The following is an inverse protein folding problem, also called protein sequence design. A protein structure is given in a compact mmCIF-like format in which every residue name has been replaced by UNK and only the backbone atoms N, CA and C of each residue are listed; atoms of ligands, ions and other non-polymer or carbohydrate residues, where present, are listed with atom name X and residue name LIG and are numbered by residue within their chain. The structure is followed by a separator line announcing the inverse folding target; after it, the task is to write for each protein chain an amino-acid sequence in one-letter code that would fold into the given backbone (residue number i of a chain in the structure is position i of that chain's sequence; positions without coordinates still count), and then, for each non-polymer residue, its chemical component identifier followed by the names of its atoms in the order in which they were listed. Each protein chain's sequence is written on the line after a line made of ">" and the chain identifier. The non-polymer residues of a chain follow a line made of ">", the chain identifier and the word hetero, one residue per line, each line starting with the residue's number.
data_IF_981576969846
#
_entry.id   IF_981576969846
#
_cell.length_a   1.000
_cell.length_b   1.000
_cell.length_c   1.000
_cell.angle_alpha   90.00
_cell.angle_beta   90.00
_cell.angle_gamma   90.00
#
_symmetry.space_group_name_H-M   'P 1'
#
loop_
_entity.id
_entity.type
_entity.pdbx_description
1 polymer ?
#
# COMPACT_ATOMS: atom_id res chain seq x y z
N UNK A 1 1.49 -7.78 4.61
CA UNK A 1 3.62 -8.14 3.79
C UNK A 1 3.23 -9.52 3.81
N UNK A 2 2.91 -10.55 2.10
CA UNK A 2 2.68 -11.35 2.49
C UNK A 2 3.20 -12.35 0.66
N UNK A 3 3.73 -11.16 0.11
CA UNK A 3 4.34 -11.12 -1.23
C UNK A 3 5.44 -10.42 -1.30
N UNK A 4 6.46 -11.12 -1.72
CA UNK A 4 7.87 -9.84 -2.56
C UNK A 4 7.57 -8.74 -2.74
N UNK A 5 7.89 -7.72 -2.51
CA UNK A 5 7.91 -6.04 -3.41
C UNK A 5 6.29 -5.41 -2.89
N UNK A 6 5.50 -5.85 -2.44
CA UNK A 6 4.32 -5.73 -2.69
C UNK A 6 4.20 -4.91 -1.46
N UNK A 7 4.64 -4.50 -0.15
CA UNK A 7 4.60 -3.63 0.60
C UNK A 7 5.35 -2.39 0.39
N UNK A 8 6.57 -2.88 -0.57
CA UNK A 8 7.21 -1.34 -0.35
C UNK A 8 7.28 -0.55 -1.23
N UNK A 9 6.46 -1.50 -2.52
CA UNK A 9 6.14 -0.92 -3.57
C UNK A 9 4.92 0.28 -3.34
N UNK A 10 4.06 -0.59 -3.45
CA UNK A 10 2.67 0.56 -2.86
C UNK A 10 2.95 1.28 -1.76
N UNK A 11 3.93 1.35 -1.13
CA UNK A 11 4.10 2.34 0.00
C UNK A 11 5.14 3.60 -0.84
N UNK A 12 5.79 3.43 -1.41
CA UNK A 12 7.14 3.77 -2.51
C UNK A 12 6.10 4.94 -3.26
N UNK A 13 5.31 4.26 -4.39
CA UNK A 13 3.87 4.96 -5.04
C UNK A 13 3.38 5.98 -3.91
N UNK A 14 2.58 5.18 -2.94
CA UNK A 14 1.93 6.70 -2.11
C UNK A 14 2.48 7.96 -1.43
N UNK A 15 4.10 7.14 -0.84
CA UNK A 15 5.00 8.26 -0.47
C UNK A 15 5.34 9.41 -1.70
N UNK A 16 5.50 8.99 -2.50
CA UNK A 16 5.78 9.60 -3.90
C UNK A 16 4.42 10.64 -4.34
N UNK A 17 3.39 10.25 -4.06
CA UNK A 17 1.91 10.63 -4.09
C UNK A 17 2.37 11.54 -2.58
N UNK A 18 2.68 11.57 -1.71
CA UNK A 18 2.42 12.43 -0.49
C UNK A 18 3.88 13.66 -0.27
N UNK A 19 4.80 12.74 -1.19
CA UNK A 19 5.97 13.89 -1.57
C UNK A 19 5.25 15.32 -2.85
N UNK A 20 4.43 14.63 -3.56
CA UNK A 20 4.25 15.47 -4.46
C UNK A 20 3.23 16.29 -3.79
N UNK A 21 2.41 15.80 -3.83
CA UNK A 21 1.47 16.96 -2.45
C UNK A 21 1.66 17.46 -1.56
N UNK A 22 2.88 17.22 -0.91
CA UNK A 22 3.47 18.42 0.23
C UNK A 22 4.48 19.43 -0.71
N UNK A 23 4.66 18.86 -2.04
CA UNK A 23 5.38 20.28 -2.73
C UNK A 23 4.16 21.07 -3.18
N UNK A 24 3.58 20.69 -4.01
CA UNK A 24 2.33 21.48 -4.53
C UNK A 24 1.52 22.14 -3.21
N UNK A 25 1.73 21.72 -2.19
CA UNK A 25 0.58 22.80 -1.18
C UNK A 25 2.06 23.43 -0.37
N UNK A 26 3.16 23.36 -0.76
CA UNK A 26 4.27 24.47 -0.57
C UNK A 26 4.27 24.26 1.00
N UNK A 27 4.40 22.79 1.51
CA UNK A 27 4.60 21.81 2.50
C UNK A 27 6.40 21.37 2.53
N UNK A 28 7.54 22.04 2.33
CA UNK A 28 8.48 22.00 2.19
C UNK A 28 8.81 20.73 3.11
N UNK A 29 8.79 20.99 4.64
CA UNK A 29 9.16 20.02 5.70
C UNK A 29 8.53 18.58 5.20
N UNK A 30 7.24 19.02 5.28
CA UNK A 30 6.29 17.51 5.06
C UNK A 30 6.66 16.91 3.80
N UNK A 31 7.31 17.15 2.81
CA UNK A 31 7.97 16.76 1.36
C UNK A 31 8.73 16.35 1.62
N UNK A 32 9.98 17.33 2.05
CA UNK A 32 11.32 16.37 2.85
C UNK A 32 11.14 14.86 3.72
N UNK A 33 10.56 15.40 4.48
CA UNK A 33 10.24 13.69 5.24
C UNK A 33 9.49 12.38 4.32
N UNK A 34 8.73 12.94 3.43
CA UNK A 34 7.96 11.39 2.46
C UNK A 34 9.11 11.30 1.87
N UNK A 35 9.71 12.33 1.03
CA UNK A 35 11.51 12.25 0.14
C UNK A 35 12.13 10.96 0.76
N UNK A 36 12.20 11.24 2.06
CA UNK A 36 13.09 10.29 3.04
C UNK A 36 12.44 8.79 3.05
N UNK A 37 11.92 8.99 3.05
CA UNK A 37 10.83 7.60 3.15
C UNK A 37 10.93 6.79 1.70
N UNK A 38 10.25 7.52 0.92
CA UNK A 38 10.80 7.18 -0.42
C UNK A 38 12.50 6.53 -0.74
N UNK A 39 13.31 7.56 -0.24
CA UNK A 39 14.95 7.23 -0.48
C UNK A 39 14.82 5.60 0.34
N UNK A 40 14.45 5.75 1.51
CA UNK A 40 14.40 4.83 2.08
C UNK A 40 13.84 3.36 1.72
N UNK A 41 12.73 3.59 0.97
CA UNK A 41 12.26 2.07 0.28
C UNK A 41 13.06 1.95 -1.04
N UNK A 42 13.54 2.81 -1.63
CA UNK A 42 14.18 2.48 -3.12
C UNK A 42 15.35 1.20 -2.53
N UNK A 43 16.41 1.39 -1.91
CA UNK A 43 17.09 0.28 -1.19
C UNK A 43 16.41 -0.71 -1.06
N UNK A 44 15.84 -1.15 -0.05
CA UNK A 44 14.79 -1.91 0.73
C UNK A 44 14.12 -2.76 -0.28
N UNK A 45 13.21 -1.90 -1.85
CA UNK A 45 12.63 -2.87 -3.04
C UNK A 45 13.74 -3.23 -3.85
N UNK A 46 15.20 -2.92 -3.92
CA UNK A 46 16.35 -3.13 -4.46
C UNK A 46 16.28 -4.94 -3.96
N UNK A 47 16.10 -4.77 -2.50
CA UNK A 47 16.80 -6.10 -1.72
C UNK A 47 15.34 -7.37 -1.59
N UNK A 48 13.96 -6.29 -1.46
CA UNK A 48 12.49 -7.43 -1.26
C UNK A 48 12.11 -7.67 -2.80
N UNK A 49 12.25 -7.06 -3.75
CA UNK A 49 11.39 -7.79 -5.02
C UNK A 49 11.98 -8.62 -5.17
N UNK A 50 11.26 -9.58 -5.86
CA UNK A 50 11.16 -11.40 -6.11
C UNK A 50 12.80 -11.60 -7.00
N UNK A 51 12.99 -12.63 -6.55
CA UNK A 51 12.81 -13.45 -4.95
C UNK A 51 13.69 -12.49 -4.01
N UNK A 52 13.14 -12.19 -2.87
CA UNK A 52 13.38 -11.13 -1.49
C UNK A 52 14.46 -12.05 -0.49
N UNK A 53 15.17 -10.96 -0.97
CA UNK A 53 16.61 -11.19 0.15
C UNK A 53 16.39 -10.29 2.18
N UNK A 54 15.45 -9.57 1.73
CA UNK A 54 14.99 -8.80 3.25
C UNK A 54 13.70 -8.62 2.91
N UNK A 55 13.33 -8.83 4.27
CA UNK A 55 11.70 -8.65 4.72
C UNK A 55 11.35 -7.56 5.13
N UNK A 56 10.39 -6.77 5.57
CA UNK A 56 9.99 -5.49 6.16
C UNK A 56 9.79 -6.09 7.28
N UNK A 57 9.01 -7.32 7.84
CA UNK A 57 8.69 -7.79 8.72
C UNK A 57 7.45 -7.04 9.19
N UNK A 58 6.78 -7.22 10.89
CA UNK A 58 6.30 -6.32 11.41
C UNK A 58 6.65 -4.84 11.89
N UNK A 59 8.04 -5.03 12.05
CA UNK A 59 8.54 -3.50 12.21
C UNK A 59 8.81 -2.41 11.27
N UNK A 60 9.24 -3.09 10.26
CA UNK A 60 8.72 -1.82 8.79
C UNK A 60 7.81 -1.86 8.37
N UNK A 61 6.88 -2.65 8.74
CA UNK A 61 5.14 -2.55 8.01
C UNK A 61 4.43 -1.53 8.83
N UNK A 62 4.43 -1.61 10.24
CA UNK A 62 3.67 -0.63 10.83
C UNK A 62 4.11 0.19 11.24
N UNK A 63 5.66 0.63 10.99
CA UNK A 63 6.50 1.94 11.19
C UNK A 63 6.13 3.03 9.96
N UNK A 64 6.30 1.94 8.72
CA UNK A 64 5.58 3.02 7.67
C UNK A 64 4.60 3.39 7.59
N UNK A 65 3.87 2.69 7.69
CA UNK A 65 1.41 2.56 7.88
C UNK A 65 1.59 3.97 8.95
N UNK A 66 1.95 4.08 9.75
CA UNK A 66 1.84 5.24 10.60
C UNK A 66 2.39 6.04 10.62
N UNK A 67 4.00 6.34 9.58
CA UNK A 67 4.32 7.69 8.85
C UNK A 67 3.59 7.90 8.05
N UNK A 68 2.69 6.70 6.75
CA UNK A 68 1.89 7.04 5.59
C UNK A 68 0.59 7.82 5.82
N UNK A 69 0.16 7.38 7.42
CA UNK A 69 -1.04 8.07 8.20
C UNK A 69 -1.02 9.16 8.54
N UNK A 70 0.47 9.71 9.33
CA UNK A 70 0.73 10.68 9.85
C UNK A 70 0.86 11.91 8.76
N UNK A 71 2.25 11.46 7.42
CA UNK A 71 2.14 12.82 7.02
C UNK A 71 0.59 12.68 6.35
N UNK A 72 0.16 11.88 5.89
CA UNK A 72 -1.72 12.57 5.15
C UNK A 72 -2.26 13.76 6.12
N UNK A 73 -2.28 13.36 7.71
CA UNK A 73 -3.13 13.76 8.74
C UNK A 73 -2.20 14.84 8.71
N UNK A 74 -0.57 15.28 8.96
CA UNK A 74 -0.37 16.56 8.75
C UNK A 74 -0.23 17.52 7.45
N UNK A 75 -0.36 16.92 6.56
CA UNK A 75 -0.73 17.72 4.92
C UNK A 75 -2.58 17.90 4.76
N UNK A 76 -3.48 17.94 6.38
CA UNK A 76 -4.64 18.30 5.95
C UNK A 76 -5.15 17.77 4.65
N UNK A 77 -4.97 16.19 4.79
CA UNK A 77 -5.42 15.71 3.55
C UNK A 77 -6.31 14.08 3.81
N UNK A 78 -6.33 13.77 5.30
CA UNK A 78 -6.58 12.52 5.77
C UNK A 78 -7.56 12.15 4.59
N UNK A 79 -8.57 12.66 4.25
CA UNK A 79 -9.83 11.96 3.46
C UNK A 79 -9.37 11.32 2.02
N UNK A 80 -7.78 11.46 1.89
CA UNK A 80 -7.42 10.65 0.54
C UNK A 80 -7.01 9.19 1.57
N UNK A 81 -6.53 8.97 2.22
CA UNK A 81 -6.06 7.86 2.58
C UNK A 81 -6.78 6.31 2.27
N UNK A 82 -8.06 6.17 2.19
CA UNK A 82 -8.88 5.41 1.49
C UNK A 82 -8.56 5.00 0.39
N UNK A 83 -8.28 5.90 -0.49
CA UNK A 83 -7.84 5.73 -2.17
C UNK A 83 -6.49 6.12 -2.09
N UNK A 84 -5.37 6.58 -1.67
CA UNK A 84 -4.32 6.05 -1.49
C UNK A 84 -3.53 4.86 -0.91
N UNK A 85 -3.85 4.21 -0.07
CA UNK A 85 -4.14 3.05 0.68
C UNK A 85 -4.91 2.14 -0.19
N UNK A 86 -5.94 2.61 -0.79
CA UNK A 86 -6.92 1.41 -0.90
C UNK A 86 -6.48 0.15 -1.61
N UNK A 87 -5.44 -0.51 -1.70
CA UNK A 87 -4.93 -1.72 -1.98
C UNK A 87 -4.45 -2.59 -0.47
N UNK A 88 -4.39 -1.66 0.47
CA UNK A 88 -4.13 -1.99 1.73
C UNK A 88 -5.63 -1.86 2.04
N UNK A 89 -6.38 -1.27 1.70
CA UNK A 89 -7.49 -1.74 2.60
C UNK A 89 -8.46 -2.59 1.75
N UNK A 90 -8.20 -2.58 0.69
CA UNK A 90 -8.90 -3.78 -0.30
C UNK A 90 -7.97 -5.43 0.39
N UNK A 91 -7.00 -5.15 0.92
CA UNK A 91 -6.11 -6.01 1.40
C UNK A 91 -6.96 -6.87 2.57
N UNK A 92 -7.18 -5.82 4.01
CA UNK A 92 -7.70 -5.96 5.03
C UNK A 92 -8.86 -5.86 4.78
N UNK A 93 -9.77 -5.86 4.38
CA UNK A 93 -11.17 -5.65 4.38
C UNK A 93 -11.90 -7.06 3.50
N UNK A 94 -10.75 -8.10 2.38
CA UNK A 94 -10.62 -9.20 2.53
C UNK A 94 -10.88 -10.19 2.99
N UNK A 95 -9.84 -10.13 4.43
CA UNK A 95 -10.06 -10.90 5.68
C UNK A 95 -11.53 -10.43 6.55
N UNK A 96 -11.94 -9.39 6.93
CA UNK A 96 -12.54 -9.20 7.43
C UNK A 96 -14.06 -9.77 7.23
N UNK A 97 -14.07 -9.50 5.70
CA UNK A 97 -15.05 -10.06 5.19
C UNK A 97 -15.28 -11.53 5.09
N UNK A 98 -13.91 -12.13 4.91
CA UNK A 98 -13.89 -13.96 5.22
C UNK A 98 -14.24 -14.57 6.12
N UNK A 99 -13.60 -13.77 7.03
CA UNK A 99 -13.56 -13.78 8.85
C UNK A 99 -15.43 -13.91 9.34
N UNK A 100 -15.45 -13.05 8.25
CA UNK A 100 -17.18 -12.56 8.79
C UNK A 100 -18.18 -13.49 8.10
N UNK A 101 -17.98 -14.20 7.00
CA UNK A 101 -18.67 -15.11 6.11
C UNK A 101 -18.46 -16.56 6.60
N UNK A 102 -17.50 -17.03 7.07
CA UNK A 102 -16.75 -18.29 7.52
C UNK A 102 -17.83 -17.96 9.15
N UNK A 103 -17.88 -17.03 9.92
CA UNK A 103 -18.70 -17.20 11.07
C UNK A 103 -19.49 -17.32 11.03
N UNK A 104 -20.41 -16.64 10.01
CA UNK A 104 -21.76 -16.84 9.97
C UNK A 104 -22.33 -17.54 8.93
N UNK A 105 -21.66 -18.43 9.02
CA UNK A 105 -21.96 -20.03 8.28
C UNK A 105 -22.10 -20.07 6.88
N UNK A 106 -22.23 -18.92 6.21
CA UNK A 106 -21.84 -18.91 4.60
C UNK A 106 -20.79 -19.16 3.66
N UNK A 107 -19.68 -20.10 4.42
CA UNK A 107 -18.69 -20.21 3.40
C UNK A 107 -17.90 -19.34 3.25
N UNK A 108 -16.75 -19.63 2.01
CA UNK A 108 -15.59 -18.84 2.16
C UNK A 108 -16.04 -17.74 0.85
N UNK A 109 -15.75 -16.68 0.60
CA UNK A 109 -16.58 -15.65 -0.18
C UNK A 109 -14.77 -15.69 -1.40
N UNK A 110 -14.01 -15.48 -0.63
CA UNK A 110 -12.73 -15.42 -1.44
C UNK A 110 -11.98 -16.89 -1.41
N UNK A 111 -11.35 -17.64 -2.50
CA UNK A 111 -10.54 -18.59 -2.54
C UNK A 111 -9.47 -18.85 -1.29
N UNK A 112 -8.94 -17.99 -0.66
CA UNK A 112 -8.01 -17.24 0.05
C UNK A 112 -7.70 -16.09 0.32
N UNK A 113 -8.06 -15.87 2.01
CA UNK A 113 -7.82 -14.50 2.45
C UNK A 113 -6.38 -14.09 3.19
N UNK A 114 -5.42 -13.11 3.07
CA UNK A 114 -5.43 -11.84 2.14
C UNK A 114 -6.28 -11.75 0.62
N UNK A 115 -6.46 -11.01 0.02
CA UNK A 115 -6.75 -11.16 -1.50
C UNK A 115 -5.74 -11.46 -2.54
N UNK A 116 -4.26 -10.99 -2.32
CA UNK A 116 -3.55 -11.39 -3.04
C UNK A 116 -3.28 -13.10 -2.82
N UNK A 117 -3.65 -13.62 -2.12
CA UNK A 117 -3.55 -15.12 -2.04
C UNK A 117 -4.83 -15.95 -2.74
N UNK A 118 -5.87 -15.17 -2.93
CA UNK A 118 -7.18 -15.42 -4.02
C UNK A 118 -6.89 -15.14 -5.07
N UNK A 119 -5.78 -14.39 -5.71
CA UNK A 119 -5.35 -14.69 -7.12
C UNK A 119 -4.20 -15.51 -7.50
N UNK A 120 -3.26 -15.92 -6.36
CA UNK A 120 -2.59 -16.75 -6.83
C UNK A 120 -3.24 -18.68 -6.61
N UNK A 121 -4.02 -18.68 -5.83
CA UNK A 121 -4.90 -19.23 -5.75
C UNK A 121 -5.30 -19.83 -7.29
N UNK A 122 -5.97 -18.76 -7.92
CA UNK A 122 -6.43 -18.52 -9.46
C UNK A 122 -5.52 -18.94 -10.50
N UNK A 123 -4.19 -19.52 -9.79
CA UNK A 123 -2.74 -19.56 -11.00
C UNK A 123 -2.43 -18.40 -11.54
N UNK A 124 -2.39 -16.93 -10.63
CA UNK A 124 -1.07 -15.85 -10.84
C UNK A 124 -0.06 -16.26 -10.17
N UNK A 125 1.02 -16.11 -10.84
CA UNK A 125 2.55 -15.50 -10.16
C UNK A 125 2.31 -14.83 -9.52
N UNK A 126 3.21 -15.35 -8.08
CA UNK A 126 2.89 -13.91 -7.13
C UNK A 126 4.14 -12.46 -8.04
N UNK A 127 4.92 -12.50 -9.06
CA UNK A 127 4.97 -10.99 -9.65
C UNK A 127 4.11 -10.53 -9.98
N UNK A 128 3.11 -11.73 -10.57
CA UNK A 128 2.46 -10.90 -11.69
C UNK A 128 1.00 -10.74 -10.85
N UNK A 129 1.06 -10.90 -9.44
CA UNK A 129 0.01 -10.05 -8.43
C UNK A 129 0.76 -9.09 -7.51
N UNK A 130 1.85 -8.88 -7.71
CA UNK A 130 2.71 -7.72 -6.99
C UNK A 130 2.54 -6.54 -8.01
N UNK A 131 3.17 -6.85 -9.09
CA UNK A 131 3.09 -5.71 -10.21
C UNK A 131 1.57 -5.26 -10.65
N UNK A 132 0.71 -6.16 -10.57
CA UNK A 132 -0.71 -5.93 -10.93
C UNK A 132 -1.34 -4.82 -10.15
N UNK A 133 -0.76 -5.00 -8.43
CA UNK A 133 -1.01 -4.38 -7.08
C UNK A 133 -0.29 -3.16 -7.23
N UNK A 134 0.52 -2.87 -7.76
CA UNK A 134 1.13 -1.63 -8.03
C UNK A 134 0.98 -0.88 -9.23
N UNK A 135 -0.01 -1.57 -10.13
CA UNK A 135 -0.44 -1.21 -11.31
C UNK A 135 -1.90 0.06 -10.58
N UNK A 136 -2.72 -1.09 -10.09
CA UNK A 136 -3.75 -0.46 -9.25
C UNK A 136 -3.52 0.21 -8.40
N UNK A 137 -2.41 0.36 -7.51
CA UNK A 137 -1.63 1.47 -6.72
C UNK A 137 -1.52 2.86 -6.96
N UNK A 138 -0.44 2.63 -7.71
CA UNK A 138 -0.63 3.67 -8.81
C UNK A 138 -1.61 4.26 -9.32
N UNK A 139 -2.52 3.83 -9.90
CA UNK A 139 -3.98 4.61 -10.77
C UNK A 139 -4.85 4.84 -9.44
N UNK A 140 -4.71 4.48 -8.23
CA UNK A 140 -5.32 4.60 -6.90
C UNK A 140 -5.00 5.93 -6.36
N UNK A 141 -3.19 6.21 -6.58
CA UNK A 141 -2.77 7.49 -5.77
C UNK A 141 -2.60 8.56 -6.54
N UNK A 142 -2.61 8.22 -8.39
CA UNK A 142 -2.95 9.27 -9.30
C UNK A 142 -4.60 10.29 -8.89
N UNK A 143 -5.76 9.12 -8.90
CA UNK A 143 -6.75 9.54 -8.48
C UNK A 143 -6.68 10.42 -6.74
N UNK A 144 -6.23 9.78 -6.11
CA UNK A 144 -5.72 9.90 -4.49
C UNK A 144 -5.62 11.77 -4.74
N UNK A 145 -4.49 11.94 -5.51
CA UNK A 145 -3.68 13.23 -6.05
C UNK A 145 -4.91 13.84 -6.15
N UNK A 146 -5.63 13.57 -7.53
CA UNK A 146 -6.71 14.71 -8.20
C UNK A 146 -7.30 14.95 -7.22
N UNK A 147 -7.97 14.39 -6.45
CA UNK A 147 -9.14 14.50 -5.69
C UNK A 147 -8.78 15.50 -4.30
N UNK A 148 -7.21 15.22 -3.73
CA UNK A 148 -6.72 16.14 -2.98
C UNK A 148 -6.44 17.69 -3.47
N UNK A 149 -6.20 17.75 -5.02
CA UNK A 149 -6.06 19.03 -4.97
C UNK A 149 -7.40 20.06 -5.66
N UNK A 150 -8.32 19.54 -6.00
CA UNK A 150 -9.74 20.03 -6.54
C UNK A 150 -10.33 20.28 -5.38
#
# INVERSE_FOLDING_TARGET
>A
DGLDGLVGGLLAIGFTALLALGVILGRSDLALAAATLVGGLIPFLYFNIYPARVFAGNVGALAWAGAFVALSLLLDRAFILPLLGGVFVLEGLSVIIQVASVKLKKGRVFLMAPIHHHFEVKGWTETKVTMRFWLAGGFLAFLALFIALV
#
